data_IF_329106129383
#
_entry.id   IF_329106129383
#
_cell.length_a   1.000
_cell.length_b   1.000
_cell.length_c   1.000
_cell.angle_alpha   90.00
_cell.angle_beta   90.00
_cell.angle_gamma   90.00
#
_symmetry.space_group_name_H-M   'P 1'
#
loop_
_entity.id
_entity.type
_entity.pdbx_description
1 polymer ?
#
# COMPACT_ATOMS: atom_id res chain seq x y z
N UNK A 1 -7.19 -14.98 -7.97
CA UNK A 1 -8.26 -14.29 -7.23
C UNK A 1 -8.06 -12.84 -7.58
N UNK A 2 -9.00 -11.83 -7.47
CA UNK A 2 -8.63 -10.55 -7.50
C UNK A 2 -8.71 -9.73 -6.69
N UNK A 3 -7.42 -8.84 -6.22
CA UNK A 3 -7.45 -8.31 -5.24
C UNK A 3 -8.32 -7.12 -5.07
N UNK A 4 -9.07 -7.06 -3.75
CA UNK A 4 -9.99 -5.95 -3.70
C UNK A 4 -9.63 -5.18 -2.56
N UNK A 5 -8.34 -5.10 -1.76
CA UNK A 5 -8.01 -4.03 -1.30
C UNK A 5 -6.71 -3.00 -1.72
N UNK A 6 -6.32 -4.26 -1.90
CA UNK A 6 -4.53 -3.38 -2.88
C UNK A 6 -4.88 -3.29 -4.31
N UNK A 7 -5.10 -1.96 -4.13
CA UNK A 7 -4.61 -1.33 -5.54
C UNK A 7 -3.22 -0.86 -5.74
N UNK A 8 -2.70 -1.39 -7.29
CA UNK A 8 -1.21 -1.47 -7.34
C UNK A 8 -0.77 0.25 -8.38
N UNK A 9 0.04 1.23 -8.18
CA UNK A 9 0.08 2.29 -9.21
C UNK A 9 1.69 1.52 -9.54
N UNK A 10 1.73 1.39 -10.41
CA UNK A 10 3.16 1.18 -11.40
C UNK A 10 4.41 2.63 -11.85
N UNK A 11 5.47 2.16 -11.33
CA UNK A 11 6.13 3.19 -12.00
C UNK A 11 7.88 2.06 -12.13
N UNK A 12 8.47 2.85 -13.08
CA UNK A 12 10.16 2.15 -13.93
C UNK A 12 10.52 3.29 -13.42
N UNK A 13 12.10 2.85 -13.10
CA UNK A 13 12.98 3.31 -12.94
C UNK A 13 14.14 3.56 -14.26
N UNK A 14 15.34 4.54 -14.09
CA UNK A 14 15.93 4.55 -15.02
C UNK A 14 16.79 2.97 -15.34
N UNK A 15 16.52 2.19 -14.38
CA UNK A 15 17.49 0.68 -14.79
C UNK A 15 16.89 -0.44 -15.14
N UNK A 16 15.59 0.30 -15.39
CA UNK A 16 14.48 -1.28 -15.98
C UNK A 16 13.92 -1.79 -14.53
N UNK A 17 14.09 -0.93 -13.17
CA UNK A 17 13.10 -2.11 -12.29
C UNK A 17 11.90 -1.46 -11.85
N UNK A 18 11.10 -2.18 -12.23
CA UNK A 18 9.55 -1.53 -12.02
C UNK A 18 9.18 -1.98 -10.42
N UNK A 19 8.51 -0.82 -10.19
CA UNK A 19 7.59 -0.76 -8.74
C UNK A 19 6.49 -1.09 -8.70
N UNK A 20 5.20 -1.55 -7.68
CA UNK A 20 4.13 -1.50 -7.50
C UNK A 20 4.03 -1.25 -6.36
N UNK A 21 3.55 -0.22 -6.01
CA UNK A 21 2.87 0.58 -4.66
C UNK A 21 1.39 0.44 -4.34
N UNK A 22 1.05 -0.30 -3.18
CA UNK A 22 -0.10 -0.37 -2.83
C UNK A 22 -0.14 0.44 -1.60
N UNK A 23 -1.30 0.97 -1.24
CA UNK A 23 -1.94 2.00 -0.33
C UNK A 23 -2.94 1.50 -0.13
N UNK A 24 -3.53 0.71 1.56
CA UNK A 24 -5.25 0.35 1.24
C UNK A 24 -5.50 1.05 3.16
N UNK A 25 -6.17 1.94 3.23
CA UNK A 25 -6.36 2.57 4.54
C UNK A 25 -8.26 1.83 4.58
N UNK A 26 -8.33 1.01 5.66
CA UNK A 26 -9.40 -0.01 6.40
C UNK A 26 -10.10 0.37 7.62
N UNK A 27 -11.39 -0.19 7.93
CA UNK A 27 -11.72 -0.38 9.07
C UNK A 27 -11.19 -1.01 10.13
N UNK A 28 -11.88 -1.45 11.19
CA UNK A 28 -11.31 -2.54 11.89
C UNK A 28 -11.77 -4.32 11.63
N UNK A 29 -13.00 -3.96 11.13
CA UNK A 29 -13.65 -5.01 10.65
C UNK A 29 -13.38 -5.50 9.12
N UNK A 30 -12.12 -5.05 8.52
CA UNK A 30 -11.42 -5.29 7.09
C UNK A 30 -10.24 -5.27 7.62
N UNK A 31 -9.43 -5.25 8.23
CA UNK A 31 -8.02 -5.48 8.76
C UNK A 31 -7.69 -7.04 8.11
N UNK A 32 -8.12 -7.93 8.96
CA UNK A 32 -7.84 -9.27 8.27
C UNK A 32 -8.08 -9.76 7.05
N UNK A 33 -8.47 -9.27 5.96
CA UNK A 33 -8.82 -9.45 4.86
C UNK A 33 -7.90 -8.85 3.92
N UNK A 34 -7.48 -7.48 4.28
CA UNK A 34 -6.42 -6.96 3.62
C UNK A 34 -5.35 -7.90 4.01
N UNK A 35 -4.98 -8.03 5.10
CA UNK A 35 -3.25 -8.75 5.75
C UNK A 35 -3.44 -10.06 4.77
N UNK A 36 -4.36 -10.59 4.35
CA UNK A 36 -4.61 -11.86 3.89
C UNK A 36 -3.92 -11.83 2.50
N UNK A 37 -4.79 -10.68 1.66
CA UNK A 37 -4.36 -9.88 0.72
C UNK A 37 -2.81 -9.69 0.01
N UNK A 38 -2.48 -9.03 1.25
CA UNK A 38 -0.66 -8.55 1.25
C UNK A 38 -0.27 -9.88 1.77
N UNK A 39 -0.35 -11.09 2.10
CA UNK A 39 -0.19 -12.56 2.73
C UNK A 39 -0.29 -12.73 1.39
N UNK A 40 -0.88 -12.87 0.50
CA UNK A 40 -1.04 -13.71 -0.91
C UNK A 40 0.11 -13.20 -1.83
N UNK A 41 0.19 -12.29 -2.06
CA UNK A 41 1.24 -11.51 -3.09
C UNK A 41 2.77 -11.72 -2.45
N UNK A 42 3.00 -11.46 -1.33
CA UNK A 42 4.34 -11.76 -0.81
C UNK A 42 4.40 -13.28 -0.82
N UNK A 43 3.71 -13.94 -0.46
CA UNK A 43 3.70 -15.70 -0.48
C UNK A 43 3.81 -16.10 -2.11
N UNK A 44 2.68 -15.31 -3.11
CA UNK A 44 3.16 -15.57 -4.49
C UNK A 44 4.37 -15.63 -4.71
N UNK A 45 5.08 -14.60 -4.55
CA UNK A 45 6.60 -13.63 -4.90
C UNK A 45 7.70 -15.00 -4.25
N UNK A 46 7.49 -15.17 -3.06
CA UNK A 46 8.51 -16.14 -2.82
C UNK A 46 8.72 -17.37 -3.29
N UNK A 47 7.45 -17.58 -4.01
CA UNK A 47 7.06 -19.24 -4.32
C UNK A 47 7.73 -18.96 -5.67
N UNK A 48 7.03 -18.45 -6.39
CA UNK A 48 7.46 -18.18 -8.00
C UNK A 48 9.28 -17.64 -8.29
N UNK A 49 9.78 -16.88 -7.17
CA UNK A 49 10.54 -16.13 -7.46
C UNK A 49 12.20 -17.31 -6.02
N UNK A 50 11.99 -18.08 -5.71
CA UNK A 50 12.50 -18.51 -4.56
C UNK A 50 14.15 -18.42 -4.60
N UNK A 51 14.38 -17.66 -3.42
CA UNK A 51 15.73 -17.13 -3.06
C UNK A 51 16.42 -15.71 -3.85
N UNK A 52 15.01 -14.83 -4.91
CA UNK A 52 15.56 -13.85 -5.30
C UNK A 52 15.09 -12.69 -4.73
N UNK A 53 14.27 -13.09 -3.34
CA UNK A 53 14.23 -11.39 -2.48
C UNK A 53 15.53 -10.94 -1.70
N UNK A 54 15.29 -9.66 -2.08
CA UNK A 54 16.51 -8.90 -1.39
C UNK A 54 17.18 -7.99 -2.31
N UNK A 55 18.03 -6.97 -1.90
CA UNK A 55 18.12 -5.32 -2.23
C UNK A 55 18.40 -5.61 -3.86
N UNK A 56 18.64 -5.13 -4.66
CA UNK A 56 18.45 -5.06 -5.92
C UNK A 56 20.45 -5.38 -6.04
N UNK A 57 21.01 -3.98 -5.12
CA UNK A 57 22.41 -3.97 -5.17
C UNK A 57 23.34 -5.09 -4.74
N UNK A 58 22.66 -6.23 -3.86
CA UNK A 58 22.99 -7.66 -3.65
C UNK A 58 22.97 -8.50 -4.28
N UNK A 59 22.45 -8.48 -5.56
CA UNK A 59 21.75 -9.31 -6.42
C UNK A 59 20.46 -9.74 -6.50
N UNK A 60 19.12 -9.22 -5.44
CA UNK A 60 17.98 -9.68 -5.44
C UNK A 60 17.35 -8.99 -7.25
N UNK A 61 16.51 -10.59 -6.72
CA UNK A 61 15.50 -10.30 -8.34
C UNK A 61 14.24 -9.04 -7.84
N UNK A 62 14.39 -9.07 -7.15
CA UNK A 62 12.62 -8.39 -6.11
C UNK A 62 13.06 -8.24 -4.85
N UNK A 63 12.45 -7.19 -4.45
CA UNK A 63 12.37 -7.10 -2.69
C UNK A 63 11.27 -6.18 -2.52
N UNK A 64 10.53 -5.86 -1.30
CA UNK A 64 9.76 -5.45 -0.89
C UNK A 64 9.78 -4.71 0.44
N UNK A 65 8.72 -3.34 0.89
CA UNK A 65 8.35 -2.59 2.04
C UNK A 65 7.22 -2.97 2.50
N UNK A 66 6.71 -2.94 3.48
CA UNK A 66 5.49 -3.50 4.06
C UNK A 66 5.69 -2.15 5.41
N UNK A 67 5.09 -1.41 5.09
CA UNK A 67 4.32 -0.18 6.25
C UNK A 67 2.74 -0.47 6.75
N UNK A 68 2.84 -0.55 8.04
CA UNK A 68 1.09 -0.34 9.02
C UNK A 68 1.46 0.89 9.89
N UNK A 69 0.31 1.88 9.78
CA UNK A 69 0.10 2.04 10.71
C UNK A 69 -1.21 2.62 10.78
N UNK A 70 -1.65 2.74 12.50
CA UNK A 70 -2.91 3.01 12.56
C UNK A 70 -3.60 3.88 13.25
N UNK A 71 -4.25 4.59 12.79
CA UNK A 71 -4.56 6.08 13.83
C UNK A 71 -6.27 6.12 13.81
N UNK A 72 -6.33 7.05 14.90
CA UNK A 72 -7.77 7.42 15.11
C UNK A 72 -8.27 8.79 14.52
N UNK A 73 -8.70 9.18 13.31
CA UNK A 73 -9.38 10.14 12.98
C UNK A 73 -10.11 11.11 13.70
N UNK A 74 -10.18 12.53 14.35
CA UNK A 74 -11.08 13.10 14.83
C UNK A 74 -11.06 14.24 14.03
N UNK A 75 -12.68 14.16 13.50
CA UNK A 75 -13.51 15.11 12.60
C UNK A 75 -13.01 16.51 13.24
N UNK A 76 -12.76 17.22 12.32
CA UNK A 76 -12.95 18.94 12.64
C UNK A 76 -14.01 19.72 11.76
N UNK A 77 -14.66 20.63 12.80
CA UNK A 77 -15.39 21.44 11.52
C UNK A 77 -14.66 22.56 11.87
N UNK A 78 -14.77 23.32 10.65
CA UNK A 78 -14.08 24.40 10.06
C UNK A 78 -15.02 25.36 9.38
N UNK A 79 -15.59 26.41 10.30
CA UNK A 79 -15.96 28.01 9.45
C UNK A 79 -14.83 28.91 9.86
N UNK A 80 -14.73 29.25 8.38
CA UNK A 80 -14.34 30.71 8.47
C UNK A 80 -15.01 31.55 8.65
N UNK A 81 -14.85 32.79 9.82
CA UNK A 81 -15.15 34.13 10.35
C UNK A 81 -14.34 34.90 9.38
N UNK A 82 -15.50 35.86 8.26
CA UNK A 82 -15.66 37.40 7.39
C UNK A 82 -15.19 38.46 8.37
N UNK A 83 -15.51 38.53 9.09
CA UNK A 83 -15.27 39.37 10.41
C UNK A 83 -13.90 39.77 11.33
N UNK A 84 -13.20 38.55 11.02
CA UNK A 84 -11.97 38.26 12.07
C UNK A 84 -11.02 37.78 10.76
N UNK A 85 -11.30 37.29 9.84
CA UNK A 85 -10.43 36.94 8.55
C UNK A 85 -9.68 35.67 9.10
N UNK A 86 -10.31 34.98 10.21
CA UNK A 86 -9.75 33.57 10.56
C UNK A 86 -10.58 32.50 10.37
N UNK A 87 -10.08 31.15 10.78
CA UNK A 87 -10.62 29.67 11.20
C UNK A 87 -10.99 29.72 11.96
N UNK A 88 -12.21 29.74 12.59
CA UNK A 88 -12.66 28.56 13.82
C UNK A 88 -12.34 27.19 13.86
N UNK A 89 -12.04 26.37 14.58
CA UNK A 89 -11.78 24.94 14.18
C UNK A 89 -12.42 24.58 15.34
N UNK A 90 -13.43 23.54 15.38
CA UNK A 90 -14.22 22.47 16.80
C UNK A 90 -14.20 21.08 16.08
N UNK A 91 -13.23 20.24 17.50
CA UNK A 91 -13.18 19.08 17.71
C UNK A 91 -14.52 18.21 17.63
N UNK A 92 -14.34 17.18 16.50
CA UNK A 92 -15.82 15.99 17.09
C UNK A 92 -15.11 14.95 17.46
N UNK A 93 -16.11 13.98 17.79
CA UNK A 93 -16.20 12.86 18.54
C UNK A 93 -15.16 12.11 17.78
N UNK A 94 -13.64 11.51 18.43
CA UNK A 94 -12.90 10.48 17.37
C UNK A 94 -13.98 9.50 16.84
N UNK A 95 -13.45 8.96 15.79
CA UNK A 95 -13.94 8.15 14.59
C UNK A 95 -13.39 6.35 15.51
N UNK A 96 -13.98 5.45 15.13
CA UNK A 96 -13.27 4.05 15.46
C UNK A 96 -11.61 4.39 14.24
N UNK A 97 -10.42 3.31 15.38
CA UNK A 97 -9.77 3.51 14.51
C UNK A 97 -9.55 2.99 13.04
N UNK A 98 -8.48 3.58 12.33
CA UNK A 98 -8.38 2.69 11.08
C UNK A 98 -6.86 2.34 10.55
N UNK A 99 -6.65 1.88 9.87
CA UNK A 99 -5.44 0.80 9.49
C UNK A 99 -5.08 0.82 8.02
N UNK A 100 -3.93 1.48 7.86
CA UNK A 100 -3.20 1.92 6.63
C UNK A 100 -2.10 0.70 6.39
N UNK A 101 -2.47 0.27 5.47
CA UNK A 101 -0.70 -0.86 5.11
C UNK A 101 -0.52 -0.01 3.91
N UNK A 102 0.85 0.06 3.29
CA UNK A 102 1.74 0.27 2.36
C UNK A 102 2.06 -1.09 1.96
N UNK A 103 1.94 -1.11 0.92
CA UNK A 103 3.51 -2.39 0.11
C UNK A 103 4.10 -1.75 -1.02
N UNK A 104 4.99 -1.61 -1.21
CA UNK A 104 5.93 -1.46 -1.95
C UNK A 104 6.74 -2.59 -2.52
N UNK A 105 6.30 -3.31 -3.38
CA UNK A 105 6.98 -4.34 -4.39
C UNK A 105 8.04 -3.88 -5.56
N UNK A 106 9.03 -4.02 -5.60
CA UNK A 106 10.56 -3.97 -6.70
C UNK A 106 10.53 -4.92 -7.31
N UNK A 107 11.28 -4.96 -8.66
CA UNK A 107 11.70 -6.18 -9.22
C UNK A 107 12.11 -5.97 -10.79
N UNK A 108 12.64 -7.08 -11.48
CA UNK A 108 13.36 -6.86 -12.76
C UNK A 108 12.08 -6.83 -13.57
N UNK A 109 11.83 -6.56 -14.65
CA UNK A 109 11.06 -6.72 -15.86
C UNK A 109 10.49 -8.34 -16.08
N UNK A 110 10.58 -9.10 -15.59
CA UNK A 110 10.70 -10.88 -15.59
C UNK A 110 9.82 -10.62 -14.51
N UNK A 111 10.04 -10.38 -13.41
CA UNK A 111 9.07 -10.27 -12.18
C UNK A 111 7.56 -9.79 -12.17
N UNK A 112 8.10 -8.52 -13.11
CA UNK A 112 7.51 -7.33 -13.10
C UNK A 112 5.92 -7.83 -14.13
N UNK A 113 6.78 -8.61 -15.23
CA UNK A 113 5.73 -9.02 -16.14
C UNK A 113 4.58 -10.39 -15.16
N UNK A 114 5.61 -11.66 -14.82
CA UNK A 114 4.66 -12.16 -14.01
C UNK A 114 3.67 -11.56 -12.52
N UNK A 115 4.14 -10.99 -11.96
CA UNK A 115 3.37 -10.03 -11.25
C UNK A 115 1.67 -9.59 -11.91
N UNK A 116 2.25 -9.14 -12.66
CA UNK A 116 0.83 -8.53 -13.52
C UNK A 116 -0.44 -9.58 -13.70
N UNK A 117 0.54 -11.14 -14.87
CA UNK A 117 -0.51 -11.73 -15.22
C UNK A 117 -0.97 -12.37 -13.80
N UNK A 118 -0.27 -12.72 -12.75
CA UNK A 118 -0.91 -13.74 -11.75
C UNK A 118 -1.47 -12.97 -10.86
N UNK A 119 -1.66 -11.15 -11.06
CA UNK A 119 -2.91 -10.54 -10.70
C UNK A 119 -3.62 -9.73 -10.78
N UNK A 120 -3.35 -10.01 -12.46
CA UNK A 120 -4.63 -9.19 -13.47
C UNK A 120 -4.24 -7.54 -13.31
N UNK A 121 -2.68 -7.31 -12.56
CA UNK A 121 -2.65 -5.98 -12.86
C UNK A 121 -2.28 -5.01 -13.93
N UNK A 122 -2.61 -3.84 -14.50
CA UNK A 122 -2.35 -2.95 -15.47
C UNK A 122 -0.90 -2.35 -15.90
#
# INVERSE_FOLDING_TARGET
>A
MPLRYLDFDYSEDFEGTGTFDAMAAVAPAQVAALHAEVAQVLAWAHAQFPGGCGPADEGGEWDYDLACVQEVATPLDLAFDDASGTIAVHARTPGPARTTVTLSISGSSMFCSALREAFGLD
#
